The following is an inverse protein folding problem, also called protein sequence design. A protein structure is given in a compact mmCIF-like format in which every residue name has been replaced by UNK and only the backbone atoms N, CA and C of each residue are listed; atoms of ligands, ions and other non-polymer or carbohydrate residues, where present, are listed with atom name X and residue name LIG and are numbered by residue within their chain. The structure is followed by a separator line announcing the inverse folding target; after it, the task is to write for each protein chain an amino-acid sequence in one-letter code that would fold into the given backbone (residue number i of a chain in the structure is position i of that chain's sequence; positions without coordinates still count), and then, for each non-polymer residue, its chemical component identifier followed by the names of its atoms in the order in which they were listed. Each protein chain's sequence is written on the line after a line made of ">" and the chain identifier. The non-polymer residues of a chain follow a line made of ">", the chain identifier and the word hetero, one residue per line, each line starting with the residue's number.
data_IF_942574116077
#
_entry.id   IF_942574116077
#
_cell.length_a   1.000
_cell.length_b   1.000
_cell.length_c   1.000
_cell.angle_alpha   90.00
_cell.angle_beta   90.00
_cell.angle_gamma   90.00
#
_symmetry.space_group_name_H-M   'P 1'
#
loop_
_entity.id
_entity.type
_entity.pdbx_description
1 polymer ?
#
# COMPACT_ATOMS: atom_id res chain seq x y z
N UNK A 1 7.21 -11.41 -9.04
CA UNK A 1 8.54 -11.36 -8.65
C UNK A 1 8.88 -11.48 -7.11
N UNK A 2 9.72 -11.76 -6.72
CA UNK A 2 10.09 -12.44 -5.20
C UNK A 2 10.50 -11.20 -4.93
N UNK A 3 10.99 -10.75 -3.05
CA UNK A 3 11.30 -9.78 -2.70
C UNK A 3 12.38 -10.02 -1.18
N UNK A 4 13.10 -9.84 -1.45
CA UNK A 4 14.34 -10.07 -0.15
C UNK A 4 13.61 -9.45 0.83
N UNK A 5 13.59 -9.71 1.81
CA UNK A 5 13.53 -8.64 3.00
C UNK A 5 14.35 -9.05 4.08
N UNK A 6 14.65 -7.44 4.32
CA UNK A 6 16.26 -7.36 5.46
C UNK A 6 16.23 -6.97 6.33
N UNK A 7 15.69 -7.32 7.57
CA UNK A 7 15.54 -6.46 8.82
C UNK A 7 16.32 -5.85 9.81
N UNK A 8 16.58 -4.63 10.20
CA UNK A 8 16.91 -3.92 10.54
C UNK A 8 17.71 -4.13 11.86
N UNK A 9 18.86 -4.92 11.75
CA UNK A 9 19.56 -5.75 13.15
C UNK A 9 21.09 -6.13 12.90
N UNK A 10 21.87 -6.48 13.84
CA UNK A 10 22.78 -7.32 13.80
C UNK A 10 23.19 -8.37 13.40
N UNK A 11 21.69 -9.23 13.53
CA UNK A 11 21.38 -10.66 12.63
C UNK A 11 20.04 -10.53 11.61
N UNK A 12 20.35 -9.54 10.66
CA UNK A 12 19.29 -9.30 9.90
C UNK A 12 19.03 -11.05 8.97
N UNK A 13 17.93 -11.89 9.56
CA UNK A 13 17.41 -12.70 9.20
C UNK A 13 16.81 -12.80 7.65
N UNK A 14 17.51 -13.15 6.51
CA UNK A 14 17.12 -12.93 5.14
C UNK A 14 15.96 -13.76 4.53
N UNK A 15 14.71 -13.28 4.24
CA UNK A 15 13.35 -13.77 4.33
C UNK A 15 13.34 -13.42 2.53
N UNK A 16 12.99 -14.35 1.94
CA UNK A 16 12.20 -14.08 0.50
C UNK A 16 11.09 -14.70 0.49
N UNK A 17 9.96 -13.61 -0.05
CA UNK A 17 8.79 -13.18 -0.10
C UNK A 17 7.92 -13.28 -1.30
N UNK A 18 7.07 -13.74 -1.81
CA UNK A 18 6.28 -13.08 -3.27
C UNK A 18 5.15 -12.65 -2.28
N UNK A 19 4.48 -12.84 -1.37
CA UNK A 19 3.32 -12.22 -0.38
C UNK A 19 3.79 -10.92 0.14
N UNK A 20 2.54 -10.41 -0.73
CA UNK A 20 1.95 -8.31 -0.23
C UNK A 20 1.95 -8.29 0.96
N UNK A 21 1.35 -8.78 1.75
CA UNK A 21 0.91 -8.68 3.33
C UNK A 21 2.23 -8.68 4.61
N UNK A 22 2.83 -9.84 3.88
CA UNK A 22 3.80 -10.16 4.73
C UNK A 22 5.34 -8.89 4.31
N UNK A 23 5.07 -8.44 3.03
CA UNK A 23 6.38 -7.65 3.31
C UNK A 23 5.79 -6.00 3.46
N UNK A 24 4.73 -5.82 3.92
CA UNK A 24 4.18 -4.64 3.98
C UNK A 24 4.26 -4.52 5.30
N UNK A 25 4.14 -6.11 6.17
CA UNK A 25 4.34 -6.03 7.36
C UNK A 25 5.30 -5.81 8.17
N UNK A 26 6.38 -6.02 7.82
CA UNK A 26 7.85 -6.00 7.46
C UNK A 26 8.58 -4.82 7.35
N UNK A 27 8.41 -3.76 6.29
CA UNK A 27 8.63 -2.49 5.63
C UNK A 27 8.82 -1.46 7.06
N UNK A 28 9.45 -1.70 7.92
CA UNK A 28 9.58 -0.09 8.14
C UNK A 28 9.07 1.47 7.86
N UNK A 29 7.72 1.44 7.69
CA UNK A 29 7.29 3.00 7.24
C UNK A 29 6.85 3.49 8.08
N UNK A 30 7.16 4.85 8.10
CA UNK A 30 6.95 5.95 8.93
C UNK A 30 6.14 6.81 8.75
N UNK A 31 6.09 7.18 7.27
CA UNK A 31 4.89 7.99 5.92
C UNK A 31 3.18 7.69 6.74
N UNK A 32 2.58 8.72 7.40
CA UNK A 32 1.47 8.40 7.88
C UNK A 32 0.57 7.77 6.63
N UNK A 33 0.42 8.49 5.70
CA UNK A 33 -0.09 8.11 4.18
C UNK A 33 0.02 6.82 3.98
N UNK A 34 1.12 6.17 3.59
CA UNK A 34 1.86 4.80 3.53
C UNK A 34 1.44 3.90 4.57
N UNK A 35 1.50 4.08 5.83
CA UNK A 35 0.78 3.47 7.35
C UNK A 35 -0.75 2.94 6.88
N UNK A 36 -1.41 4.04 6.37
CA UNK A 36 -2.77 3.65 5.98
C UNK A 36 -2.94 2.61 5.02
N UNK A 37 -1.72 2.70 3.74
CA UNK A 37 -1.91 1.80 3.13
C UNK A 37 -1.34 0.04 3.67
N UNK A 38 -0.90 0.22 4.28
CA UNK A 38 -0.54 -1.08 5.32
C UNK A 38 -1.20 -1.48 6.22
N UNK A 39 -2.22 -0.72 6.66
CA UNK A 39 -3.43 -1.28 7.96
C UNK A 39 -4.70 -1.79 6.47
N UNK A 40 -4.84 -1.27 5.24
CA UNK A 40 -5.64 -1.78 4.70
C UNK A 40 -5.26 -2.68 4.14
N UNK A 41 -4.19 -3.15 3.62
CA UNK A 41 -3.59 -4.39 2.96
C UNK A 41 -3.84 -5.18 3.82
N UNK A 42 -3.54 -4.90 5.68
CA UNK A 42 -3.45 -6.13 6.50
C UNK A 42 -5.37 -6.22 7.30
N UNK A 43 -6.04 -5.15 6.66
CA UNK A 43 -7.61 -5.63 6.57
C UNK A 43 -8.49 -6.90 5.72
N UNK A 44 -7.57 -6.37 4.09
CA UNK A 44 -7.81 -7.74 3.10
C UNK A 44 -7.17 -9.00 3.73
N UNK A 45 -6.16 -9.11 3.94
CA UNK A 45 -5.59 -10.33 5.20
C UNK A 45 -6.33 -10.95 6.23
N UNK A 46 -7.15 -10.17 6.80
CA UNK A 46 -7.62 -10.27 7.93
C UNK A 46 -9.29 -10.89 7.65
N UNK A 47 -9.67 -10.02 6.39
CA UNK A 47 -11.06 -10.36 6.02
C UNK A 47 -10.97 -11.22 5.00
N UNK A 48 -10.15 -11.58 4.07
CA UNK A 48 -10.49 -11.82 2.75
C UNK A 48 -9.25 -13.34 2.49
N UNK A 49 -7.87 -12.87 2.94
CA UNK A 49 -7.03 -13.74 2.55
C UNK A 49 -6.46 -13.55 1.70
N UNK A 50 -6.49 -12.96 0.66
CA UNK A 50 -5.98 -12.89 -0.79
C UNK A 50 -6.21 -11.27 -1.58
N UNK A 51 -5.73 -11.06 -2.00
CA UNK A 51 -5.73 -9.74 -2.81
C UNK A 51 -5.23 -8.70 -2.36
N UNK A 52 -4.33 -8.88 -0.99
CA UNK A 52 -3.63 -8.37 -0.38
C UNK A 52 -2.75 -7.13 -1.10
N UNK A 53 -1.97 -7.78 -2.09
CA UNK A 53 -0.97 -7.10 -3.27
C UNK A 53 -1.97 -6.20 -4.41
N UNK A 54 -2.68 -6.73 -4.39
CA UNK A 54 -3.54 -5.82 -5.50
C UNK A 54 -4.57 -4.84 -5.06
N UNK A 55 -5.37 -4.78 -3.74
CA UNK A 55 -5.49 -3.67 -3.30
C UNK A 55 -4.35 -2.64 -2.98
N UNK A 56 -3.21 -3.08 -2.19
CA UNK A 56 -2.24 -1.74 -1.96
C UNK A 56 -2.07 -1.22 -3.73
N UNK A 57 -1.82 -2.24 -5.28
CA UNK A 57 -1.02 -1.20 -5.75
C UNK A 57 -2.44 -0.61 -6.73
N UNK A 58 -3.63 -1.06 -6.65
CA UNK A 58 -4.76 -0.15 -6.94
C UNK A 58 -5.16 1.30 -6.50
N UNK A 59 -4.42 1.32 -4.98
CA UNK A 59 -4.91 2.28 -4.17
C UNK A 59 -3.69 3.36 -4.44
N UNK A 60 -2.33 2.56 -5.06
CA UNK A 60 -1.68 3.44 -5.30
C UNK A 60 -1.41 4.54 -6.96
N UNK A 61 -2.24 3.48 -7.77
CA UNK A 61 -2.43 3.78 -9.13
C UNK A 61 -3.36 4.83 -8.94
N UNK A 62 -4.84 4.66 -8.04
CA UNK A 62 -5.71 6.15 -7.64
C UNK A 62 -5.25 7.32 -7.70
N UNK A 63 -4.19 6.64 -6.69
CA UNK A 63 -3.14 8.04 -6.03
C UNK A 63 -2.41 8.57 -6.83
N UNK A 64 -1.86 8.26 -7.99
CA UNK A 64 -0.79 8.50 -9.00
C UNK A 64 -1.98 9.25 -10.13
N UNK A 65 -3.15 8.76 -10.38
CA UNK A 65 -4.03 9.51 -10.96
C UNK A 65 -4.63 10.79 -10.32
N UNK A 66 -4.77 10.88 -9.16
CA UNK A 66 -5.37 11.78 -8.16
C UNK A 66 -4.37 13.08 -8.48
N UNK A 67 -3.15 13.06 -7.99
CA UNK A 67 -2.07 13.49 -8.68
C UNK A 67 -2.31 14.59 -9.71
N UNK A 68 -2.76 13.76 -11.02
CA UNK A 68 -2.56 14.52 -12.05
C UNK A 68 -3.85 15.42 -12.49
N UNK A 69 -4.91 15.09 -11.30
CA UNK A 69 -6.02 16.52 -11.69
C UNK A 69 -5.83 17.36 -10.48
N UNK A 70 -4.95 16.89 -9.31
CA UNK A 70 -4.64 18.04 -8.43
C UNK A 70 -3.92 18.82 -8.62
N UNK A 71 -2.92 18.60 -9.59
CA UNK A 71 -1.82 19.59 -10.87
C UNK A 71 -3.09 19.96 -11.67
N UNK A 72 -4.39 19.81 -12.32
CA UNK A 72 -5.28 20.31 -12.95
C UNK A 72 -5.96 21.36 -11.97
N UNK A 73 -5.78 21.82 -10.53
CA UNK A 73 -6.39 22.60 -9.94
C UNK A 73 -7.59 21.73 -8.85
N UNK A 74 -7.94 20.71 -9.65
CA UNK A 74 -9.35 19.98 -9.62
C UNK A 74 -9.07 19.44 -7.96
N UNK A 75 -9.98 20.24 -6.90
CA UNK A 75 -10.45 20.30 -5.42
C UNK A 75 -10.35 18.69 -4.81
N UNK A 76 -9.61 18.37 -4.28
CA UNK A 76 -9.28 16.63 -4.06
C UNK A 76 -11.19 16.21 -3.86
N UNK A 77 -11.94 16.91 -2.64
CA UNK A 77 -13.58 16.44 -2.68
C UNK A 77 -13.99 16.17 -3.83
N UNK A 78 -13.91 16.36 -4.99
CA UNK A 78 -14.41 16.41 -6.32
C UNK A 78 -14.39 14.88 -6.63
N UNK A 79 -12.56 14.79 -6.67
CA UNK A 79 -12.28 13.62 -7.09
C UNK A 79 -13.08 12.22 -6.18
N UNK A 80 -12.83 12.42 -4.90
CA UNK A 80 -13.12 11.86 -3.87
C UNK A 80 -14.82 11.32 -4.08
N UNK A 81 -15.46 12.53 -4.28
CA UNK A 81 -17.15 12.67 -4.79
C UNK A 81 -17.12 11.65 -6.27
N UNK A 82 -16.13 11.78 -7.18
CA UNK A 82 -16.42 11.01 -8.25
C UNK A 82 -16.10 9.42 -8.21
N UNK A 83 -15.13 8.96 -7.51
CA UNK A 83 -14.88 7.76 -7.22
C UNK A 83 -15.88 6.68 -6.48
N UNK A 84 -16.69 7.41 -5.40
CA UNK A 84 -18.00 7.15 -4.73
C UNK A 84 -19.11 6.85 -5.60
N UNK A 85 -19.69 7.23 -6.74
CA UNK A 85 -20.42 7.10 -7.46
C UNK A 85 -19.75 6.14 -8.29
#
# INVERSE_FOLDING_TARGET
>A
MDKILLSSGRDAALMVTNDGATILKNIGVDNPAAKVLVDMSRVQDDEVGDGTTSVTVLAAELLREAESLIAKKIHPQTIISGWRE
#
